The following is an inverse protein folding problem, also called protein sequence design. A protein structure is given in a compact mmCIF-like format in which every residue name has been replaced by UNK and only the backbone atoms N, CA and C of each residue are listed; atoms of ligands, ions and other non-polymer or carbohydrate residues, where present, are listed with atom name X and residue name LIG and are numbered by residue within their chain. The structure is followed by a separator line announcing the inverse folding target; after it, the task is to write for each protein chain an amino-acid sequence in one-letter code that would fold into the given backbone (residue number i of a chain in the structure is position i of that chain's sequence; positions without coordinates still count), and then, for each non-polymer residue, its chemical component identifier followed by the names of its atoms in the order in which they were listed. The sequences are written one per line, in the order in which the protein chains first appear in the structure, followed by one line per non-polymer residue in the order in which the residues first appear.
data_IF_277858741528
#
_entry.id   IF_277858741528
#
_cell.length_a   1.000
_cell.length_b   1.000
_cell.length_c   1.000
_cell.angle_alpha   90.00
_cell.angle_beta   90.00
_cell.angle_gamma   90.00
#
_symmetry.space_group_name_H-M   'P 1'
#
loop_
_entity.id
_entity.type
_entity.pdbx_description
1 polymer ?
#
# COMPACT_ATOMS: atom_id res chain seq x y z
N UNK A 1 -38.38 9.84 -53.76
CA UNK A 1 -38.13 9.93 -52.13
C UNK A 1 -36.75 9.33 -51.82
N UNK A 2 -35.90 10.03 -51.18
CA UNK A 2 -34.91 9.39 -50.95
C UNK A 2 -35.01 9.67 -49.61
N UNK A 3 -35.11 8.53 -48.68
CA UNK A 3 -34.52 8.49 -47.59
C UNK A 3 -33.41 8.46 -46.90
N UNK A 4 -33.17 9.11 -46.40
CA UNK A 4 -31.60 9.80 -46.31
C UNK A 4 -31.55 8.85 -44.61
N UNK A 5 -31.05 7.62 -44.36
CA UNK A 5 -30.53 6.61 -42.81
C UNK A 5 -29.16 7.06 -43.26
N UNK A 6 -29.06 8.31 -42.14
CA UNK A 6 -27.50 8.87 -41.78
C UNK A 6 -27.68 7.84 -40.69
N UNK A 7 -26.66 7.07 -41.06
CA UNK A 7 -25.14 6.38 -39.92
C UNK A 7 -25.05 7.00 -38.53
N UNK A 8 -25.50 6.32 -37.30
CA UNK A 8 -25.49 6.71 -36.28
C UNK A 8 -24.71 5.74 -35.54
N UNK A 9 -23.44 5.15 -36.08
CA UNK A 9 -22.47 4.46 -35.49
C UNK A 9 -22.00 5.03 -34.47
N UNK A 10 -22.43 5.21 -33.59
CA UNK A 10 -21.75 6.01 -32.04
C UNK A 10 -20.84 4.68 -31.90
N UNK A 11 -19.34 5.44 -31.32
CA UNK A 11 -18.58 4.56 -31.14
C UNK A 11 -18.38 4.39 -29.93
N UNK A 12 -19.52 3.70 -29.09
CA UNK A 12 -19.25 3.19 -27.83
C UNK A 12 -18.31 2.19 -27.52
N UNK A 13 -16.98 2.73 -27.39
CA UNK A 13 -16.17 1.81 -26.72
C UNK A 13 -16.47 1.35 -24.92
N UNK A 14 -17.62 0.55 -24.88
CA UNK A 14 -17.87 -0.02 -23.29
C UNK A 14 -16.32 -0.76 -23.28
N UNK A 15 -15.47 -0.01 -21.97
CA UNK A 15 -14.46 -0.83 -21.26
C UNK A 15 -15.62 -0.86 -20.60
N UNK A 16 -15.96 -2.56 -20.67
CA UNK A 16 -16.42 -3.25 -19.32
C UNK A 16 -15.30 -3.83 -18.47
N UNK A 17 -15.33 -2.72 -17.15
CA UNK A 17 -14.77 -2.90 -16.06
C UNK A 17 -14.33 -4.60 -15.54
N UNK A 18 -13.98 -5.19 -15.35
CA UNK A 18 -13.62 -6.73 -15.28
C UNK A 18 -12.49 -6.57 -13.53
N UNK A 19 -13.81 -7.28 -12.45
CA UNK A 19 -12.50 -7.43 -11.46
C UNK A 19 -12.57 -9.46 -10.90
N UNK A 20 -11.70 -9.60 -10.50
CA UNK A 20 -12.01 -10.89 -9.87
C UNK A 20 -11.32 -10.86 -8.77
N UNK A 21 -12.00 -11.65 -7.39
CA UNK A 21 -11.17 -12.09 -6.35
C UNK A 21 -11.20 -13.07 -5.87
N UNK A 22 -10.17 -13.93 -5.92
CA UNK A 22 -10.06 -15.70 -5.76
C UNK A 22 -9.36 -15.51 -4.07
N UNK A 23 -10.07 -15.63 -3.43
CA UNK A 23 -9.72 -16.49 -2.10
C UNK A 23 -8.96 -18.21 -1.76
N UNK A 24 -7.90 -18.52 -1.52
CA UNK A 24 -7.49 -20.05 -1.80
C UNK A 24 -7.16 -20.06 -0.25
N UNK A 25 -8.39 -21.55 -0.01
CA UNK A 25 -8.63 -21.77 1.43
C UNK A 25 -8.22 -23.20 1.26
N UNK A 26 -7.32 -23.46 2.33
CA UNK A 26 -6.78 -24.80 2.41
C UNK A 26 -7.62 -25.90 3.13
N UNK A 27 -8.00 -27.24 2.54
CA UNK A 27 -8.38 -27.67 3.09
C UNK A 27 -7.63 -28.82 3.59
N UNK A 28 -6.67 -29.30 4.28
CA UNK A 28 -5.47 -30.69 4.42
C UNK A 28 -5.16 -30.54 3.07
N UNK A 29 -4.42 -31.15 2.17
CA UNK A 29 -3.83 -31.01 1.21
C UNK A 29 -4.43 -30.06 -0.02
N UNK A 30 -5.39 -30.28 0.09
CA UNK A 30 -6.08 -29.75 -1.15
C UNK A 30 -6.47 -28.26 -0.73
N UNK A 31 -6.84 -27.37 -2.30
CA UNK A 31 -7.07 -25.79 -1.97
C UNK A 31 -8.35 -26.07 -2.94
N UNK A 32 -8.94 -25.10 -2.04
CA UNK A 32 -10.94 -24.66 -2.59
C UNK A 32 -10.52 -23.21 -3.03
N UNK A 33 -11.00 -22.71 -3.98
CA UNK A 33 -10.83 -21.33 -4.32
C UNK A 33 -12.61 -21.01 -4.45
N UNK A 34 -12.38 -19.92 -4.01
CA UNK A 34 -13.98 -19.18 -3.68
C UNK A 34 -13.25 -17.74 -4.65
N UNK A 35 -14.12 -17.55 -5.04
CA UNK A 35 -14.10 -16.45 -6.15
C UNK A 35 -15.22 -15.87 -6.48
N UNK A 36 -14.98 -14.14 -6.47
CA UNK A 36 -16.10 -13.16 -6.60
C UNK A 36 -15.54 -12.61 -7.67
N UNK A 37 -16.21 -12.78 -9.08
CA UNK A 37 -16.09 -11.91 -10.41
C UNK A 37 -17.33 -10.94 -11.48
N UNK A 38 -16.80 -10.41 -11.26
CA UNK A 38 -17.40 -9.16 -12.05
C UNK A 38 -17.69 -9.79 -13.52
N UNK A 39 -18.67 -10.33 -14.39
CA UNK A 39 -18.60 -10.61 -15.34
C UNK A 39 -19.35 -9.72 -16.19
N UNK A 40 -19.20 -9.75 -17.71
CA UNK A 40 -20.23 -9.02 -18.37
C UNK A 40 -21.66 -9.29 -18.29
N UNK A 41 -22.22 -7.82 -18.48
CA UNK A 41 -24.13 -7.73 -17.96
C UNK A 41 -24.30 -8.66 -19.88
N UNK A 42 -24.71 -9.87 -19.55
CA UNK A 42 -25.81 -10.59 -20.83
C UNK A 42 -27.31 -9.77 -20.73
N UNK A 43 -27.80 -9.43 -21.88
CA UNK A 43 -29.07 -8.89 -21.82
C UNK A 43 -29.61 -8.25 -20.82
N UNK A 44 -28.93 -7.32 -20.52
CA UNK A 44 -29.49 -6.32 -19.82
C UNK A 44 -29.68 -6.78 -18.04
N UNK A 45 -29.34 -8.20 -17.55
CA UNK A 45 -29.36 -8.71 -16.10
C UNK A 45 -28.09 -8.65 -16.26
N UNK A 46 -27.45 -7.93 -14.78
CA UNK A 46 -26.48 -8.51 -14.16
C UNK A 46 -26.59 -8.74 -12.74
N UNK A 47 -26.32 -10.06 -12.60
CA UNK A 47 -26.17 -11.48 -11.68
C UNK A 47 -24.70 -11.46 -10.72
N UNK A 48 -23.99 -10.45 -11.31
CA UNK A 48 -22.45 -10.19 -10.39
C UNK A 48 -22.50 -10.02 -9.33
N UNK A 49 -21.99 -10.28 -8.37
CA UNK A 49 -21.64 -10.20 -6.76
C UNK A 49 -20.94 -8.55 -6.78
N UNK A 50 -21.65 -8.05 -6.05
CA UNK A 50 -21.29 -6.40 -5.90
C UNK A 50 -19.88 -6.63 -4.86
N UNK A 51 -18.67 -5.84 -5.65
CA UNK A 51 -17.86 -5.90 -4.45
C UNK A 51 -16.75 -4.49 -5.41
N UNK A 52 -16.20 -4.23 -4.17
CA UNK A 52 -15.12 -2.95 -4.46
C UNK A 52 -13.69 -3.33 -4.10
N UNK A 53 -12.74 -2.90 -4.57
CA UNK A 53 -11.29 -3.25 -4.24
C UNK A 53 -10.60 -2.13 -4.42
N UNK A 54 -10.13 -1.64 -3.43
CA UNK A 54 -9.27 -0.97 -3.29
C UNK A 54 -7.87 -1.45 -2.72
N UNK A 55 -6.34 -1.20 -4.22
CA UNK A 55 -5.40 -2.05 -3.61
C UNK A 55 -4.09 -0.66 -3.64
N UNK A 56 -3.06 -0.49 -2.57
CA UNK A 56 -2.45 0.48 -2.80
C UNK A 56 -0.58 0.06 -2.78
N UNK A 57 -0.20 0.54 -3.55
CA UNK A 57 1.22 0.33 -3.54
C UNK A 57 2.42 1.39 -3.67
N UNK A 58 3.47 1.12 -2.85
CA UNK A 58 4.62 1.92 -2.17
C UNK A 58 5.97 1.53 -2.39
N UNK A 59 6.89 2.15 -3.03
CA UNK A 59 8.75 1.80 -2.66
C UNK A 59 9.05 1.64 -1.38
N UNK A 60 8.23 2.60 -0.67
CA UNK A 60 8.86 3.02 0.90
C UNK A 60 8.57 2.32 1.84
N UNK A 61 6.91 2.29 1.47
CA UNK A 61 6.35 1.35 3.11
C UNK A 61 6.49 -0.53 2.28
N UNK A 62 7.06 -1.23 3.12
CA UNK A 62 7.56 -2.68 2.71
C UNK A 62 6.56 -3.54 3.02
N UNK A 63 4.53 -3.18 2.34
CA UNK A 63 3.98 -4.08 2.50
C UNK A 63 2.67 -3.27 1.70
N UNK A 64 2.23 -4.19 0.67
CA UNK A 64 1.15 -3.52 0.02
C UNK A 64 0.04 -3.77 0.94
N UNK A 65 -1.47 -3.34 0.83
CA UNK A 65 -2.35 -3.28 1.51
C UNK A 65 -3.50 -3.67 0.69
N UNK A 66 -4.78 -4.10 0.18
CA UNK A 66 -5.71 -4.36 -0.15
C UNK A 66 -6.99 -4.20 0.88
N UNK A 67 -7.57 -3.32 0.07
CA UNK A 67 -9.18 -3.47 1.20
C UNK A 67 -10.43 -4.04 -0.05
N UNK A 68 -11.45 -5.39 0.25
CA UNK A 68 -12.43 -6.04 -0.65
C UNK A 68 -13.31 -5.16 0.48
N UNK A 69 -14.50 -5.45 -0.27
CA UNK A 69 -15.39 -5.02 0.09
C UNK A 69 -16.69 -6.08 0.09
N UNK A 70 -17.11 -6.27 0.54
CA UNK A 70 -17.93 -7.69 -0.44
C UNK A 70 -19.25 -7.45 0.70
N UNK A 71 -20.55 -7.81 0.04
CA UNK A 71 -21.77 -7.24 0.37
C UNK A 71 -22.59 -9.01 0.52
N UNK A 72 -23.05 -9.02 1.85
CA UNK A 72 -24.38 -10.19 2.27
C UNK A 72 -23.60 -12.13 2.23
N UNK A 73 -22.18 -11.76 2.21
CA UNK A 73 -21.23 -12.77 2.28
C UNK A 73 -22.42 -13.92 3.33
N UNK A 74 -22.34 -14.92 3.23
CA UNK A 74 -23.02 -16.33 4.17
C UNK A 74 -22.22 -16.61 5.29
N UNK A 75 -22.62 -17.21 6.18
CA UNK A 75 -21.92 -17.51 8.11
C UNK A 75 -20.91 -18.72 7.52
N UNK A 76 -21.07 -19.57 6.07
CA UNK A 76 -20.29 -20.52 5.66
C UNK A 76 -18.73 -19.71 5.52
N UNK A 77 -19.23 -18.73 4.32
CA UNK A 77 -17.71 -18.07 3.34
C UNK A 77 -17.40 -17.17 5.22
N UNK A 78 -18.41 -16.32 5.66
CA UNK A 78 -16.99 -15.83 6.50
C UNK A 78 -16.45 -16.94 7.61
N UNK A 79 -16.49 -18.31 7.83
CA UNK A 79 -15.71 -18.81 8.41
C UNK A 79 -14.61 -19.74 8.06
N UNK A 80 -14.57 -19.47 6.27
CA UNK A 80 -13.77 -19.96 5.41
C UNK A 80 -12.79 -18.51 5.05
N UNK A 81 -12.73 -17.31 5.24
CA UNK A 81 -12.38 -16.02 5.02
C UNK A 81 -11.27 -15.61 6.01
N UNK A 82 -10.46 -16.57 6.66
CA UNK A 82 -10.04 -16.19 8.01
C UNK A 82 -8.40 -15.89 7.67
N UNK A 83 -7.83 -14.95 8.57
CA UNK A 83 -6.60 -14.49 8.82
C UNK A 83 -5.12 -15.43 8.14
N UNK A 84 -4.98 -15.37 7.12
CA UNK A 84 -3.58 -16.06 6.17
C UNK A 84 -4.21 -16.84 4.84
N UNK A 85 -5.40 -16.39 4.96
CA UNK A 85 -5.58 -17.25 3.32
C UNK A 85 -5.53 -16.22 2.56
N UNK A 86 -5.07 -17.45 1.45
CA UNK A 86 -4.57 -16.14 0.12
C UNK A 86 -5.23 -15.75 0.03
N UNK A 87 -5.21 -14.43 -1.08
CA UNK A 87 -5.68 -13.49 -1.70
C UNK A 87 -5.32 -13.57 -3.40
N UNK A 88 -5.91 -13.49 -4.09
CA UNK A 88 -5.36 -12.52 -5.70
C UNK A 88 -6.50 -11.53 -6.19
N UNK A 89 -5.95 -10.75 -6.82
CA UNK A 89 -7.06 -9.69 -6.74
C UNK A 89 -6.63 -9.53 -9.20
N UNK A 90 -7.21 -9.74 -9.35
CA UNK A 90 -7.08 -9.31 -11.11
C UNK A 90 -8.39 -8.70 -11.36
N UNK A 91 -7.97 -7.52 -11.90
CA UNK A 91 -8.76 -6.11 -12.45
C UNK A 91 -7.97 -5.35 -13.65
N UNK A 92 -9.15 -5.14 -14.59
CA UNK A 92 -9.06 -4.30 -15.84
C UNK A 92 -10.11 -3.98 -16.79
N UNK A 93 -10.13 -3.85 -17.88
CA UNK A 93 -11.10 -4.50 -18.65
C UNK A 93 -11.41 -5.53 -19.58
N UNK A 94 -12.33 -5.75 -20.07
CA UNK A 94 -12.87 -7.29 -20.51
C UNK A 94 -14.47 -6.99 -21.54
N UNK A 95 -13.82 -6.38 -22.94
CA UNK A 95 -14.52 -5.59 -24.02
C UNK A 95 -15.09 -6.52 -24.35
N UNK A 96 -14.59 -7.78 -24.48
CA UNK A 96 -15.38 -8.37 -26.18
C UNK A 96 -14.78 -9.67 -25.87
N UNK A 97 -14.60 -10.58 -24.77
CA UNK A 97 -14.41 -12.29 -24.64
C UNK A 97 -12.83 -12.44 -25.16
N UNK A 98 -12.37 -11.44 -26.49
CA UNK A 98 -11.48 -11.52 -27.07
C UNK A 98 -10.03 -10.74 -26.77
N UNK A 99 -10.72 -9.44 -26.39
CA UNK A 99 -9.70 -8.50 -25.73
C UNK A 99 -10.05 -7.80 -24.44
N UNK A 100 -8.85 -8.89 -23.88
CA UNK A 100 -8.89 -8.54 -22.63
C UNK A 100 -7.41 -7.37 -22.12
N UNK A 101 -7.99 -6.58 -21.25
CA UNK A 101 -6.78 -5.68 -20.67
C UNK A 101 -6.87 -6.31 -18.97
N UNK A 102 -6.06 -7.15 -18.33
CA UNK A 102 -6.88 -7.43 -17.29
C UNK A 102 -5.15 -8.37 -16.83
N UNK A 103 -4.96 -7.46 -15.81
CA UNK A 103 -4.01 -7.97 -14.76
C UNK A 103 -4.05 -8.51 -13.54
N UNK A 104 -2.91 -9.07 -12.59
CA UNK A 104 -2.66 -8.84 -11.23
C UNK A 104 -2.16 -7.89 -10.36
N UNK A 105 -3.38 -7.06 -9.91
CA UNK A 105 -3.14 -5.82 -9.39
C UNK A 105 -2.90 -6.35 -7.88
N UNK A 106 -2.38 -7.34 -6.92
CA UNK A 106 -2.68 -7.31 -6.00
C UNK A 106 -2.61 -9.14 -5.65
N UNK A 107 -1.29 -9.60 -4.86
CA UNK A 107 -0.80 -10.88 -4.24
C UNK A 107 -1.29 -10.71 -3.13
N UNK A 108 -1.46 -11.90 -2.10
CA UNK A 108 -1.33 -11.41 -0.64
C UNK A 108 -1.65 -12.36 0.24
N UNK A 109 -1.71 -12.10 2.06
CA UNK A 109 -2.95 -12.82 2.43
C UNK A 109 -3.95 -12.08 3.36
N UNK A 110 -5.46 -12.27 3.81
CA UNK A 110 -6.06 -12.00 4.62
C UNK A 110 -5.53 -11.50 5.87
N UNK A 111 -5.79 -10.17 6.68
CA UNK A 111 -5.14 -9.76 7.87
C UNK A 111 -6.48 -9.77 8.79
N UNK A 112 -7.41 -9.42 8.25
CA UNK A 112 -8.75 -9.28 9.27
C UNK A 112 -10.15 -8.98 7.94
N UNK A 113 -11.07 -9.62 8.97
CA UNK A 113 -12.87 -9.37 8.24
C UNK A 113 -13.65 -8.83 9.23
N UNK A 114 -13.61 -7.89 8.73
CA UNK A 114 -14.73 -7.10 9.19
C UNK A 114 -16.38 -6.91 9.11
N UNK A 115 -17.31 -7.33 9.53
CA UNK A 115 -18.62 -7.10 9.56
C UNK A 115 -19.46 -6.11 10.16
N UNK A 116 -20.23 -5.54 9.25
CA UNK A 116 -21.43 -4.69 9.63
C UNK A 116 -22.62 -4.22 9.13
N UNK A 117 -23.67 -3.72 9.79
CA UNK A 117 -24.75 -3.62 8.86
C UNK A 117 -24.74 -2.19 8.09
N UNK A 118 -25.51 -2.01 6.90
CA UNK A 118 -25.53 -0.87 5.62
C UNK A 118 -26.65 -1.02 5.14
N UNK A 119 -28.03 -0.10 5.99
CA UNK A 119 -29.38 -0.71 5.69
C UNK A 119 -29.47 -1.35 6.14
N UNK A 120 -30.24 -2.50 4.79
CA UNK A 120 -30.88 -3.76 4.54
C UNK A 120 -29.54 -4.72 4.30
N UNK A 121 -28.26 -4.10 3.90
CA UNK A 121 -26.99 -5.09 3.44
C UNK A 121 -26.18 -5.29 4.52
N UNK A 122 -25.45 -6.30 4.43
CA UNK A 122 -23.97 -7.01 5.71
C UNK A 122 -22.92 -6.23 4.67
N UNK A 123 -21.95 -5.46 4.92
CA UNK A 123 -21.07 -5.10 4.25
C UNK A 123 -20.28 -5.93 5.02
N UNK A 124 -19.07 -6.62 4.67
CA UNK A 124 -18.13 -7.22 5.09
C UNK A 124 -16.63 -6.14 4.35
N UNK A 125 -15.95 -6.09 5.06
CA UNK A 125 -14.52 -5.38 5.19
C UNK A 125 -13.69 -6.40 5.16
N UNK A 126 -12.81 -7.01 4.02
CA UNK A 126 -11.47 -7.65 4.51
C UNK A 126 -10.52 -7.12 4.17
N UNK A 127 -9.65 -6.81 4.95
CA UNK A 127 -7.84 -6.12 4.71
C UNK A 127 -7.20 -7.22 4.98
N UNK A 128 -6.51 -7.09 3.51
CA UNK A 128 -5.17 -8.07 3.14
C UNK A 128 -3.97 -7.24 3.20
N UNK A 129 -2.93 -8.06 3.45
CA UNK A 129 -1.44 -7.48 3.50
C UNK A 129 -0.84 -8.69 2.56
N UNK A 130 0.35 -8.39 1.96
CA UNK A 130 1.57 -8.67 0.99
C UNK A 130 2.39 -9.79 2.00
N UNK A 131 1.52 -10.75 2.16
CA UNK A 131 2.61 -12.13 2.91
C UNK A 131 2.88 -11.70 4.53
N UNK A 132 2.41 -11.05 5.65
CA UNK A 132 2.92 -10.30 6.52
C UNK A 132 3.01 -11.75 7.45
N UNK A 133 2.31 -12.82 7.19
CA UNK A 133 2.97 -14.17 8.17
C UNK A 133 4.40 -14.28 7.83
N UNK A 134 4.65 -14.35 6.57
CA UNK A 134 6.82 -14.40 6.41
C UNK A 134 6.89 -12.99 6.68
N UNK A 135 6.48 -11.75 6.45
CA UNK A 135 7.03 -10.92 5.53
C UNK A 135 7.63 -10.19 7.31
N UNK A 136 6.35 -10.49 8.42
CA UNK A 136 6.26 -9.86 9.80
C UNK A 136 6.78 -10.32 10.50
N UNK A 137 6.08 -11.87 10.71
CA UNK A 137 5.67 -12.69 11.80
C UNK A 137 6.71 -13.76 11.67
N UNK A 138 7.43 -14.05 10.33
CA UNK A 138 8.61 -15.26 10.61
C UNK A 138 9.87 -14.55 11.08
N UNK A 139 10.58 -15.16 12.11
CA UNK A 139 11.93 -15.20 12.85
C UNK A 139 12.85 -15.76 11.99
N UNK A 140 14.03 -15.18 11.57
CA UNK A 140 14.93 -15.92 11.25
C UNK A 140 16.30 -15.64 12.11
N UNK A 141 16.68 -17.14 12.00
CA UNK A 141 18.41 -16.76 13.18
C UNK A 141 19.10 -17.60 12.28
N UNK A 142 20.19 -16.73 11.47
CA UNK A 142 21.04 -17.22 10.49
C UNK A 142 22.20 -16.32 11.09
N UNK A 143 23.65 -17.54 10.73
CA UNK A 143 24.64 -17.46 10.90
C UNK A 143 24.97 -17.56 9.74
N UNK A 144 26.22 -16.37 8.99
CA UNK A 144 27.14 -16.62 7.89
C UNK A 144 28.55 -17.12 7.61
N UNK A 145 29.03 -17.45 7.07
CA UNK A 145 30.57 -17.38 7.27
C UNK A 145 31.06 -16.52 6.94
N UNK A 146 32.81 -16.10 6.93
CA UNK A 146 33.50 -15.38 6.27
C UNK A 146 33.00 -14.86 5.28
N UNK A 147 32.87 -14.49 4.12
CA UNK A 147 33.04 -13.61 2.88
C UNK A 147 31.76 -13.92 2.42
N UNK A 148 30.91 -14.10 3.34
CA UNK A 148 29.23 -13.78 2.31
C UNK A 148 29.07 -12.90 1.93
N UNK A 149 28.36 -12.76 0.94
CA UNK A 149 28.10 -11.44 0.30
C UNK A 149 26.38 -11.15 0.82
N UNK A 150 25.80 -9.77 0.59
CA UNK A 150 25.32 -9.66 1.13
C UNK A 150 23.79 -9.78 0.07
N UNK A 151 24.11 -9.77 -1.62
CA UNK A 151 23.43 -10.90 -2.23
C UNK A 151 22.32 -12.23 -1.79
N UNK A 152 23.94 -13.19 -1.57
CA UNK A 152 23.72 -14.62 -1.12
C UNK A 152 22.82 -14.88 0.28
N UNK A 153 23.17 -13.13 1.31
CA UNK A 153 22.08 -13.94 2.54
C UNK A 153 20.89 -13.57 2.04
N UNK A 154 20.21 -12.56 1.28
CA UNK A 154 19.17 -12.62 0.67
C UNK A 154 18.32 -13.51 0.06
N UNK A 155 19.00 -14.15 -1.10
CA UNK A 155 18.64 -15.52 -1.44
C UNK A 155 18.49 -16.55 -0.77
N UNK A 156 19.27 -16.58 0.13
CA UNK A 156 19.48 -17.75 1.58
C UNK A 156 17.89 -17.43 2.26
N UNK A 157 18.04 -16.32 2.33
CA UNK A 157 16.48 -15.98 3.62
C UNK A 157 15.44 -16.20 3.02
N UNK A 158 15.22 -15.86 0.90
CA UNK A 158 14.16 -16.10 0.53
C UNK A 158 14.08 -17.80 0.14
N UNK A 159 15.17 -18.70 0.07
CA UNK A 159 14.93 -19.99 0.22
C UNK A 159 14.02 -20.47 1.08
N UNK A 160 14.23 -19.96 1.90
CA UNK A 160 13.19 -20.38 3.19
C UNK A 160 11.96 -20.23 3.69
N UNK A 161 11.45 -19.34 2.70
CA UNK A 161 10.02 -18.91 2.48
C UNK A 161 9.27 -19.09 1.49
N UNK A 162 7.95 -19.74 1.85
CA UNK A 162 6.97 -20.54 1.09
C UNK A 162 6.46 -19.59 -0.23
N UNK A 163 6.21 -17.99 0.16
CA UNK A 163 5.02 -17.10 -0.21
C UNK A 163 6.11 -15.99 -0.94
N UNK A 164 7.18 -15.52 -0.34
CA UNK A 164 8.14 -14.47 -1.02
C UNK A 164 9.18 -15.19 -1.31
N UNK A 165 9.18 -14.59 -2.98
CA UNK A 165 10.28 -14.94 -3.67
C UNK A 165 10.78 -14.13 -4.27
N UNK A 166 12.21 -14.05 -4.85
CA UNK A 166 13.42 -13.54 -5.04
C UNK A 166 12.55 -12.73 -6.55
N UNK A 167 13.05 -11.71 -6.91
CA UNK A 167 12.94 -10.99 -8.16
C UNK A 167 14.16 -10.59 -8.17
N UNK A 168 14.28 -9.21 -8.76
CA UNK A 168 16.15 -8.31 -9.02
C UNK A 168 16.47 -8.41 -7.88
N UNK A 169 17.76 -8.46 -8.11
CA UNK A 169 18.37 -8.13 -6.27
C UNK A 169 19.94 -7.65 -7.30
N UNK A 170 19.98 -6.56 -7.09
CA UNK A 170 20.92 -5.92 -7.52
C UNK A 170 20.90 -4.53 -6.26
N UNK A 171 22.01 -4.33 -5.61
CA UNK A 171 22.30 -3.82 -4.66
C UNK A 171 23.35 -2.66 -4.79
N UNK A 172 23.19 -1.64 -4.32
CA UNK A 172 23.59 -0.47 -4.64
C UNK A 172 25.27 -0.73 -4.13
N UNK A 173 25.55 -1.76 -3.01
CA UNK A 173 27.13 -2.11 -2.88
C UNK A 173 27.06 -3.77 -2.60
N UNK A 174 26.85 -4.29 -2.87
CA UNK A 174 27.08 -5.58 -2.32
C UNK A 174 28.07 -5.71 -1.13
N UNK A 175 27.79 -5.85 -0.13
CA UNK A 175 28.90 -6.12 0.80
C UNK A 175 29.58 -7.32 0.73
N UNK A 176 30.61 -7.73 1.26
CA UNK A 176 31.16 -8.68 1.34
C UNK A 176 31.64 -8.94 3.10
N UNK A 177 30.93 -9.44 3.33
CA UNK A 177 30.85 -9.44 5.29
C UNK A 177 31.91 -10.86 5.82
N UNK A 178 33.39 -9.94 5.41
CA UNK A 178 34.82 -10.64 5.75
C UNK A 178 34.51 -11.30 6.99
N UNK A 179 34.03 -10.56 8.54
CA UNK A 179 33.92 -11.71 9.57
C UNK A 179 33.05 -12.79 9.76
N UNK A 180 31.77 -13.07 8.40
CA UNK A 180 30.43 -13.05 8.51
C UNK A 180 29.68 -12.27 8.92
N UNK A 181 28.14 -12.74 9.12
CA UNK A 181 26.95 -12.03 9.96
C UNK A 181 26.54 -13.17 10.45
N UNK A 182 25.85 -12.23 11.94
CA UNK A 182 24.40 -12.89 12.32
C UNK A 182 23.49 -12.05 12.09
N UNK A 183 22.38 -12.53 11.99
CA UNK A 183 20.66 -12.47 11.36
C UNK A 183 20.07 -13.02 12.76
N UNK A 184 19.48 -12.05 13.47
CA UNK A 184 18.25 -12.68 14.52
C UNK A 184 17.61 -11.40 14.62
N UNK A 185 16.59 -11.20 13.57
CA UNK A 185 14.94 -10.80 13.83
C UNK A 185 13.86 -11.09 12.76
N UNK A 186 13.16 -10.62 12.67
CA UNK A 186 12.15 -11.03 11.80
C UNK A 186 12.87 -10.64 10.52
N UNK A 187 11.54 -11.56 8.55
CA UNK A 187 12.31 -10.97 7.62
C UNK A 187 12.27 -9.43 7.60
N UNK A 188 11.80 -8.42 7.93
CA UNK A 188 11.08 -7.36 7.54
C UNK A 188 12.79 -6.39 8.17
N UNK A 189 12.84 -6.82 9.32
CA UNK A 189 14.17 -5.81 10.21
C UNK A 189 15.43 -6.21 9.45
N UNK A 190 15.23 -7.61 9.18
CA UNK A 190 16.43 -8.15 8.54
C UNK A 190 16.68 -7.89 7.11
N UNK A 191 15.82 -7.08 6.68
CA UNK A 191 15.61 -6.75 4.80
C UNK A 191 16.23 -5.60 4.79
N UNK A 192 15.52 -5.01 6.06
CA UNK A 192 15.84 -3.16 5.92
C UNK A 192 17.07 -2.80 6.56
N UNK A 193 17.95 -4.04 7.29
CA UNK A 193 19.37 -3.97 7.66
C UNK A 193 20.69 -4.06 6.25
N UNK A 194 19.59 -4.64 6.19
CA UNK A 194 20.25 -5.33 4.56
C UNK A 194 20.46 -4.04 3.49
N UNK A 195 18.91 -3.70 3.26
CA UNK A 195 18.67 -2.60 2.40
C UNK A 195 19.72 -1.64 2.82
N UNK A 196 19.95 -1.11 3.97
CA UNK A 196 21.12 0.11 4.56
C UNK A 196 22.28 0.37 4.66
N UNK A 197 22.58 -1.22 4.72
CA UNK A 197 24.10 -2.07 5.11
C UNK A 197 24.92 -1.58 3.31
N UNK A 198 24.10 -2.04 2.10
CA UNK A 198 24.30 -1.72 0.74
C UNK A 198 23.44 -1.07 0.12
N UNK A 199 23.35 -0.12 0.61
CA UNK A 199 22.62 1.13 -0.12
C UNK A 199 21.44 1.04 -0.94
N UNK A 200 20.63 0.20 -0.62
CA UNK A 200 20.32 -0.17 -1.53
C UNK A 200 18.20 0.37 -0.98
N UNK A 201 17.60 -0.03 -1.61
CA UNK A 201 15.77 -0.25 -1.39
C UNK A 201 15.17 -1.12 -1.50
N UNK A 202 14.17 -1.81 -0.67
CA UNK A 202 13.38 -2.63 -1.13
C UNK A 202 12.21 -2.85 -1.02
N UNK A 203 11.48 -3.14 -1.83
CA UNK A 203 10.13 -3.54 -1.89
C UNK A 203 9.38 -5.15 -2.46
N UNK A 204 8.56 -4.88 -2.43
CA UNK A 204 7.28 -6.25 -2.57
C UNK A 204 6.35 -6.12 -3.08
N UNK A 205 6.13 -6.91 -4.46
CA UNK A 205 5.08 -6.57 -5.22
C UNK A 205 4.85 -7.74 -5.79
N UNK A 206 3.30 -7.91 -5.54
CA UNK A 206 2.62 -9.49 -5.24
C UNK A 206 3.74 -10.99 -5.58
N UNK A 207 4.34 -10.56 -3.79
CA UNK A 207 5.24 -11.70 -3.02
C UNK A 207 6.51 -11.74 -3.69
N UNK A 208 6.29 -10.72 -4.63
CA UNK A 208 8.32 -11.07 -5.55
C UNK A 208 8.94 -10.00 -4.68
N UNK A 209 9.71 -9.85 -4.00
CA UNK A 209 10.74 -9.13 -3.47
C UNK A 209 12.11 -8.76 -3.81
N UNK A 210 11.99 -7.19 -4.60
CA UNK A 210 13.00 -6.68 -5.17
C UNK A 210 13.96 -6.16 -4.35
N UNK A 211 15.64 -5.96 -4.65
CA UNK A 211 16.60 -4.97 -4.24
C UNK A 211 16.98 -4.26 -5.20
N UNK A 212 16.97 -3.10 -4.89
CA UNK A 212 17.45 -2.07 -6.50
C UNK A 212 18.59 -0.98 -5.69
N UNK A 213 19.75 -0.60 -5.84
CA UNK A 213 20.44 1.02 -5.78
C UNK A 213 19.09 1.85 -5.81
N UNK A 214 19.68 3.03 -4.38
CA UNK A 214 18.38 3.81 -3.79
C UNK A 214 18.21 4.70 -5.18
N UNK A 215 19.29 5.05 -5.69
CA UNK A 215 19.48 6.02 -6.94
C UNK A 215 19.35 5.77 -8.12
N UNK A 216 18.80 4.37 -8.43
CA UNK A 216 18.57 3.43 -9.49
C UNK A 216 17.55 2.54 -9.93
N UNK A 217 16.44 3.25 -8.99
CA UNK A 217 15.41 1.77 -8.94
C UNK A 217 14.48 2.10 -10.27
N UNK A 218 14.54 0.91 -11.05
CA UNK A 218 14.33 0.89 -12.74
C UNK A 218 13.40 -0.40 -12.54
N UNK A 219 12.14 -0.72 -12.99
CA UNK A 219 11.47 -2.16 -13.22
C UNK A 219 10.77 -2.24 -14.51
N UNK A 220 11.63 -1.48 -15.45
CA UNK A 220 10.97 -0.75 -16.67
C UNK A 220 10.04 0.27 -16.64
N UNK A 221 9.96 0.92 -17.98
CA UNK A 221 9.61 1.89 -18.57
C UNK A 221 7.70 1.27 -19.33
N UNK A 222 7.00 2.27 -18.83
CA UNK A 222 5.82 2.07 -18.79
C UNK A 222 5.81 3.24 -20.02
N UNK A 223 4.62 2.45 -21.80
CA UNK A 223 4.15 3.73 -22.07
C UNK A 223 2.37 4.34 -21.79
N UNK A 224 2.36 4.99 -21.76
CA UNK A 224 0.96 5.31 -21.40
C UNK A 224 0.37 6.79 -22.02
N UNK A 225 -0.53 6.92 -22.45
CA UNK A 225 -1.24 8.04 -22.96
C UNK A 225 -1.68 8.99 -22.23
N UNK A 226 -1.18 10.24 -22.43
CA UNK A 226 -1.51 11.18 -21.67
C UNK A 226 -2.32 11.96 -21.15
N UNK A 227 -3.15 11.86 -22.40
CA UNK A 227 -4.87 12.47 -22.41
C UNK A 227 -5.89 11.10 -21.91
N UNK A 228 -5.59 10.13 -21.24
CA UNK A 228 -5.87 9.08 -20.27
C UNK A 228 -5.90 9.53 -18.79
N UNK A 229 -5.26 10.30 -18.75
CA UNK A 229 -5.45 11.16 -16.93
C UNK A 229 -6.31 12.32 -16.82
N UNK A 230 -7.08 11.72 -16.17
CA UNK A 230 -8.19 12.95 -15.51
C UNK A 230 -8.45 13.85 -14.09
N UNK A 231 -7.14 13.51 -13.50
CA UNK A 231 -6.54 14.83 -12.84
C UNK A 231 -5.43 14.60 -12.37
N UNK A 232 -5.12 15.85 -12.11
CA UNK A 232 -3.49 16.19 -11.46
C UNK A 232 -3.54 16.72 -10.00
N UNK A 233 -2.65 16.07 -8.91
CA UNK A 233 -2.45 17.27 -7.52
C UNK A 233 -0.73 17.55 -7.78
N UNK A 234 -0.71 18.64 -7.48
CA UNK A 234 1.26 19.25 -7.06
C UNK A 234 0.84 18.90 -5.94
N UNK A 235 1.88 18.34 -5.21
CA UNK A 235 2.06 18.09 -3.48
C UNK A 235 3.61 18.24 -3.54
N UNK A 236 4.00 18.46 -1.96
CA UNK A 236 5.53 19.42 -1.66
C UNK A 236 6.30 18.18 -2.06
N UNK A 237 7.14 18.23 -3.42
CA UNK A 237 8.09 17.82 -4.28
C UNK A 237 7.34 17.25 -5.38
N UNK A 238 6.35 16.52 -4.86
CA UNK A 238 5.57 15.12 -6.24
C UNK A 238 4.53 15.68 -6.69
N UNK A 239 3.97 14.81 -7.39
CA UNK A 239 2.57 15.43 -8.29
C UNK A 239 1.62 13.94 -8.44
N UNK A 240 0.51 13.96 -7.62
CA UNK A 240 -0.42 12.35 -7.64
C UNK A 240 -1.30 13.13 -9.16
N UNK A 241 -1.06 11.65 -9.99
CA UNK A 241 -1.50 11.55 -11.06
C UNK A 241 -3.05 10.93 -10.99
N UNK A 242 -4.33 11.54 -11.69
CA UNK A 242 -5.17 10.46 -11.28
C UNK A 242 -5.48 10.06 -12.99
N UNK A 243 -5.68 8.44 -12.91
CA UNK A 243 -5.93 7.76 -14.55
C UNK A 243 -6.92 7.19 -14.57
N UNK A 244 -7.79 6.59 -15.96
CA UNK A 244 -8.67 5.56 -16.06
C UNK A 244 -7.97 4.63 -15.49
N UNK A 245 -8.57 3.35 -14.89
CA UNK A 245 -8.10 2.39 -14.12
C UNK A 245 -6.70 1.57 -15.17
N UNK A 246 -5.92 1.13 -14.77
CA UNK A 246 -4.62 0.50 -15.74
C UNK A 246 -3.96 -0.17 -14.41
N UNK A 247 -4.13 -1.68 -14.77
CA UNK A 247 -3.47 -3.06 -13.92
C UNK A 247 -1.91 -2.50 -13.96
N UNK A 248 -1.40 -2.54 -15.09
CA UNK A 248 0.13 -2.00 -15.18
C UNK A 248 0.84 -1.12 -14.30
N UNK A 249 0.10 0.05 -13.66
CA UNK A 249 0.63 0.25 -12.72
C UNK A 249 1.20 0.57 -11.87
N UNK A 250 2.60 -0.10 -10.84
CA UNK A 250 2.88 -0.81 -10.40
C UNK A 250 4.36 0.29 -9.28
N UNK A 251 4.48 -0.13 -8.60
CA UNK A 251 5.76 0.72 -7.51
C UNK A 251 7.30 0.42 -8.43
N UNK A 252 7.67 1.24 -8.80
CA UNK A 252 9.30 0.87 -9.28
C UNK A 252 9.62 1.07 -10.31
N UNK A 253 8.37 1.22 -11.36
CA UNK A 253 8.01 1.35 -12.82
C UNK A 253 8.29 2.94 -12.92
N UNK A 254 8.87 2.95 -13.99
CA UNK A 254 8.48 4.48 -14.44
C UNK A 254 8.14 4.76 -15.52
N UNK A 255 7.30 5.96 -15.69
CA UNK A 255 6.43 6.38 -16.72
C UNK A 255 7.26 7.75 -17.62
N UNK A 256 7.06 6.90 -19.20
CA UNK A 256 7.19 9.07 -19.72
C UNK A 256 6.15 9.19 -20.31
N UNK A 257 6.58 10.45 -19.84
CA UNK A 257 5.06 11.70 -19.64
C UNK A 257 5.36 12.76 -20.83
N UNK A 258 4.09 13.39 -21.38
CA UNK A 258 4.34 14.46 -22.44
C UNK A 258 3.52 15.42 -21.76
N UNK A 259 2.77 15.61 -20.58
CA UNK A 259 1.51 16.41 -20.10
C UNK A 259 1.32 17.24 -20.40
N UNK A 260 1.90 18.19 -21.03
CA UNK A 260 1.78 19.78 -21.84
C UNK A 260 0.87 19.94 -23.02
N UNK A 261 0.43 19.24 -23.26
CA UNK A 261 -0.42 19.12 -24.52
C UNK A 261 -2.00 18.39 -23.61
N UNK A 262 -1.88 18.14 -22.57
CA UNK A 262 -3.19 17.73 -21.68
C UNK A 262 -3.84 18.53 -20.50
N UNK A 263 -2.19 19.73 -20.15
CA UNK A 263 -2.35 20.34 -19.08
C UNK A 263 -1.72 21.79 -19.88
N UNK A 264 -2.09 22.79 -20.12
CA UNK A 264 -1.53 23.75 -20.56
C UNK A 264 -0.40 24.83 -19.71
N UNK A 265 -0.76 24.20 -18.66
CA UNK A 265 0.57 24.88 -17.34
C UNK A 265 1.62 23.92 -16.99
N UNK A 266 1.58 22.74 -17.29
CA UNK A 266 2.48 21.80 -16.42
C UNK A 266 3.57 21.65 -17.96
N UNK A 267 4.64 21.96 -16.98
CA UNK A 267 5.87 21.41 -18.04
C UNK A 267 6.62 20.38 -17.66
N UNK A 268 5.27 19.34 -17.39
CA UNK A 268 6.52 17.92 -16.98
C UNK A 268 6.10 16.75 -18.26
N UNK A 269 7.75 16.86 -18.73
CA UNK A 269 8.03 16.30 -19.66
C UNK A 269 9.36 15.42 -19.14
N UNK A 270 9.05 13.67 -19.41
CA UNK A 270 9.98 13.12 -19.41
C UNK A 270 9.75 11.65 -18.57
N UNK A 271 10.93 11.42 -18.48
CA UNK A 271 10.42 9.71 -17.66
C UNK A 271 10.47 9.57 -16.14
N UNK A 272 9.70 9.66 -15.36
CA UNK A 272 9.31 9.62 -13.93
C UNK A 272 8.91 8.14 -13.46
N UNK A 273 9.74 8.17 -11.95
CA UNK A 273 9.50 6.83 -11.40
C UNK A 273 8.20 6.90 -10.47
N UNK A 274 7.46 5.84 -10.81
CA UNK A 274 6.12 5.44 -9.93
C UNK A 274 6.51 5.12 -8.02
N UNK A 275 6.61 6.03 -7.58
CA UNK A 275 6.78 5.65 -6.19
C UNK A 275 5.66 5.04 -5.10
N UNK A 276 4.43 5.56 -5.45
CA UNK A 276 3.56 5.32 -4.74
C UNK A 276 1.96 5.35 -5.53
N UNK A 277 0.87 4.48 -5.34
CA UNK A 277 -0.33 4.87 -5.89
C UNK A 277 -1.80 3.55 -5.12
N UNK A 278 -2.24 4.03 -5.85
CA UNK A 278 -3.63 3.09 -5.53
C UNK A 278 -4.40 2.54 -6.74
N UNK A 279 -4.90 1.30 -6.72
CA UNK A 279 -6.16 0.70 -7.87
C UNK A 279 -7.27 1.15 -6.80
N UNK A 280 -8.60 1.44 -7.55
CA UNK A 280 -9.94 1.72 -7.37
C UNK A 280 -10.63 1.12 -8.09
N UNK A 281 -11.64 0.14 -7.64
CA UNK A 281 -12.68 -0.70 -8.31
C UNK A 281 -13.76 -0.52 -7.85
N UNK A 282 -15.18 -0.15 -8.00
CA UNK A 282 -15.76 0.29 -7.96
C UNK A 282 -17.31 0.63 -9.09
N UNK A 283 -17.93 -0.65 -9.18
CA UNK A 283 -18.47 -0.76 -10.38
C UNK A 283 -19.91 0.37 -10.55
N UNK A 284 -20.15 0.48 -8.86
CA UNK A 284 -21.24 1.72 -9.12
C UNK A 284 -20.65 3.08 -9.52
N UNK A 285 -19.58 3.73 -9.19
CA UNK A 285 -19.29 4.93 -8.61
C UNK A 285 -17.83 4.95 -10.11
N UNK A 286 -16.77 4.51 -9.38
CA UNK A 286 -15.53 5.49 -10.10
C UNK A 286 -14.48 3.56 -10.63
N UNK A 287 -13.92 3.76 -11.27
CA UNK A 287 -13.00 3.01 -11.62
C UNK A 287 -11.77 3.67 -12.34
N UNK A 288 -10.51 3.87 -11.20
CA UNK A 288 -9.54 4.37 -11.49
C UNK A 288 -7.75 4.04 -10.82
N UNK A 289 -6.86 4.77 -11.65
CA UNK A 289 -5.61 4.23 -10.57
C UNK A 289 -4.73 5.72 -10.63
N UNK A 290 -4.85 6.18 -9.20
CA UNK A 290 -3.54 7.07 -8.88
C UNK A 290 -2.55 6.53 -8.66
N UNK A 291 -1.29 7.46 -9.03
CA UNK A 291 -0.14 7.31 -8.86
C UNK A 291 0.87 9.05 -8.45
N UNK A 292 1.74 8.21 -7.88
CA UNK A 292 2.81 9.22 -7.29
C UNK A 292 4.03 9.40 -7.98
N UNK A 293 4.11 10.37 -8.89
CA UNK A 293 5.57 10.65 -9.30
C UNK A 293 6.42 11.95 -8.38
N UNK A 294 7.57 11.15 -8.44
CA UNK A 294 9.05 11.85 -8.16
C UNK A 294 9.59 13.05 -9.41
N UNK A 295 9.33 14.37 -9.33
CA UNK A 295 10.70 15.65 -9.94
C UNK A 295 11.50 15.44 -10.05
N UNK A 296 12.04 15.40 -8.61
CA UNK A 296 13.27 15.64 -7.83
C UNK A 296 13.87 14.47 -6.87
N UNK A 297 15.15 13.85 -7.13
CA UNK A 297 15.44 12.69 -6.36
C UNK A 297 15.89 14.13 -5.35
N UNK A 298 15.06 13.83 -4.26
CA UNK A 298 15.77 14.93 -2.99
C UNK A 298 16.33 13.74 -2.30
N UNK A 299 17.42 14.45 -1.71
CA UNK A 299 18.56 13.69 -1.02
C UNK A 299 18.66 13.79 0.70
N UNK A 300 17.02 14.62 0.72
CA UNK A 300 16.15 14.83 2.14
C UNK A 300 15.24 14.10 2.68
N UNK A 301 14.65 13.04 1.68
CA UNK A 301 14.06 11.72 2.14
C UNK A 301 15.29 11.05 3.03
N UNK A 302 16.55 10.88 2.25
CA UNK A 302 17.12 10.03 2.53
C UNK A 302 17.44 10.79 3.75
N UNK A 303 17.66 11.71 4.29
CA UNK A 303 18.31 11.80 5.97
C UNK A 303 16.90 12.01 6.50
N UNK A 304 15.56 12.11 6.68
CA UNK A 304 14.38 11.42 7.43
C UNK A 304 14.35 10.01 7.59
N UNK A 305 14.52 8.95 6.33
CA UNK A 305 14.55 7.66 6.91
C UNK A 305 15.82 7.54 7.95
N UNK A 306 16.72 8.41 8.05
CA UNK A 306 17.97 7.96 8.66
C UNK A 306 17.60 9.13 9.97
N UNK A 307 16.78 9.49 10.34
CA UNK A 307 16.99 9.99 11.71
C UNK A 307 16.22 9.21 12.50
N UNK A 308 14.77 8.69 12.03
CA UNK A 308 13.79 7.97 12.95
C UNK A 308 14.54 6.67 13.47
N UNK A 309 15.81 6.32 13.13
CA UNK A 309 16.48 5.29 13.69
C UNK A 309 16.84 5.56 15.20
N UNK A 310 17.82 6.79 14.95
CA UNK A 310 18.48 7.22 16.07
C UNK A 310 18.02 7.33 17.01
N UNK A 311 17.28 6.82 18.04
CA UNK A 311 16.57 6.75 19.20
C UNK A 311 16.76 5.29 20.14
N UNK A 312 17.71 4.69 19.61
CA UNK A 312 18.19 3.55 20.43
C UNK A 312 19.54 2.95 20.16
N UNK A 313 20.19 3.63 21.67
CA UNK A 313 21.84 2.93 21.46
C UNK A 313 22.07 3.00 22.90
N UNK A 314 22.09 2.37 23.98
CA UNK A 314 23.52 2.27 24.56
C UNK A 314 23.15 0.45 25.46
N UNK A 315 23.99 -0.38 25.09
CA UNK A 315 24.57 -1.37 26.27
C UNK A 315 25.34 -0.77 26.89
N UNK A 316 24.73 -1.16 28.40
CA UNK A 316 25.17 -0.54 29.49
C UNK A 316 26.96 -0.28 30.45
N UNK A 317 26.93 0.22 31.15
CA UNK A 317 27.20 -0.86 32.58
C UNK A 317 27.39 0.13 33.59
N UNK A 318 27.11 0.03 34.92
CA UNK A 318 27.35 0.31 36.21
C UNK A 318 26.79 1.73 36.82
N UNK A 319 26.25 1.63 37.85
CA UNK A 319 25.62 1.95 38.77
C UNK A 319 26.54 3.38 39.66
N UNK A 320 24.91 3.92 40.52
CA UNK A 320 25.03 5.31 41.42
C UNK A 320 24.43 6.36 40.53
N UNK A 321 23.33 6.61 40.59
CA UNK A 321 22.65 7.90 41.20
C UNK A 321 21.33 8.26 41.12
N UNK A 322 20.80 7.29 41.67
CA UNK A 322 19.15 6.88 42.17
C UNK A 322 18.80 7.86 43.30
N UNK A 323 18.83 9.02 42.73
CA UNK A 323 17.88 10.50 43.81
C UNK A 323 17.77 11.38 43.53
N UNK A 324 18.35 11.90 42.82
CA UNK A 324 17.94 13.29 41.74
C UNK A 324 16.54 13.93 41.42
N UNK A 325 16.18 12.66 40.27
CA UNK A 325 15.06 13.29 39.56
C UNK A 325 13.42 13.40 40.10
N UNK A 326 13.17 12.48 41.35
CA UNK A 326 12.32 12.69 41.78
C UNK A 326 11.80 13.31 42.74
N UNK A 327 12.44 14.71 42.73
CA UNK A 327 12.40 15.89 43.11
C UNK A 327 11.93 16.71 42.44
N UNK A 328 12.31 17.01 40.69
CA UNK A 328 11.47 17.79 40.15
C UNK A 328 10.53 17.91 39.78
N UNK A 329 9.77 16.70 39.49
CA UNK A 329 8.37 16.22 39.02
C UNK A 329 7.58 16.55 40.35
N UNK A 330 7.63 16.44 41.19
CA UNK A 330 6.79 16.78 42.64
C UNK A 330 6.90 18.59 42.84
N UNK A 331 7.52 19.19 42.28
CA UNK A 331 7.51 20.38 42.39
C UNK A 331 6.46 21.23 41.38
N UNK A 332 6.80 20.75 40.04
CA UNK A 332 6.20 21.36 38.75
C UNK A 332 4.51 20.82 38.75
N UNK A 333 4.12 19.45 39.56
CA UNK A 333 2.28 19.37 39.66
C UNK A 333 1.41 20.01 40.75
N UNK A 334 2.64 20.65 41.78
CA UNK A 334 2.11 21.12 42.76
C UNK A 334 1.78 22.89 42.17
N UNK A 335 2.44 23.65 41.38
CA UNK A 335 1.94 24.83 40.67
C UNK A 335 0.73 24.43 39.84
N UNK A 336 0.88 23.76 38.75
CA UNK A 336 -0.59 23.54 38.06
C UNK A 336 -1.79 23.22 39.01
N UNK A 337 -1.25 22.92 40.19
CA UNK A 337 -3.15 22.91 40.86
C UNK A 337 -3.58 24.25 41.42
N UNK A 338 -2.13 24.99 42.01
CA UNK A 338 -2.69 26.26 42.30
C UNK A 338 -3.13 27.55 41.59
N UNK A 339 -2.69 27.06 40.25
CA UNK A 339 -3.52 27.88 38.74
C UNK A 339 -5.44 27.55 38.52
N UNK A 340 -5.74 26.28 38.57
CA UNK A 340 -6.71 26.11 38.20
C UNK A 340 -7.89 26.55 39.57
N UNK A 341 -7.56 26.56 40.86
CA UNK A 341 -8.56 27.13 41.63
C UNK A 341 -8.57 28.63 41.55
N UNK A 342 -8.67 29.05 40.97
CA UNK A 342 -8.48 30.72 41.07
C UNK A 342 -9.58 31.40 39.72
N UNK A 343 -10.89 30.80 39.12
CA UNK A 343 -11.35 31.05 38.41
C UNK A 343 -13.24 30.80 38.65
N UNK A 344 -14.01 31.72 39.26
CA UNK A 344 -15.42 31.71 39.87
C UNK A 344 -15.41 30.89 40.85
N UNK A 345 -16.72 31.11 41.20
CA UNK A 345 -17.76 32.29 41.31
C UNK A 345 -18.37 33.27 42.68
N UNK A 346 -18.61 34.07 42.46
CA UNK A 346 -19.27 34.95 43.48
C UNK A 346 -21.06 35.88 42.42
N UNK A 347 -21.92 34.91 43.76
CA UNK A 347 -23.11 35.41 43.26
C UNK A 347 -23.74 36.55 44.20
N UNK A 348 -24.14 37.43 44.09
CA UNK A 348 -25.07 38.00 45.15
C UNK A 348 -26.16 38.96 44.31
N UNK A 349 -27.80 38.76 45.20
CA UNK A 349 -28.96 39.31 45.27
C UNK A 349 -28.95 40.72 45.50
N UNK A 350 -29.75 41.77 45.17
CA UNK A 350 -30.82 42.34 45.00
C UNK A 350 -31.28 43.71 44.60
N UNK A 351 -32.24 44.14 44.09
CA UNK A 351 -33.80 44.65 44.67
C UNK A 351 -33.57 46.13 44.36
N UNK A 352 -33.87 47.32 43.69
CA UNK A 352 -35.22 47.31 43.56
C UNK A 352 -35.59 48.87 43.11
N UNK A 353 -36.59 49.02 42.26
CA UNK A 353 -37.15 50.62 41.90
C UNK A 353 -36.46 51.01 40.99
N UNK A 354 -37.49 52.06 40.19
CA UNK A 354 -38.81 52.46 39.90
C UNK A 354 -39.40 53.18 38.16
N UNK A 355 -39.73 53.29 38.06
CA UNK A 355 -40.43 54.21 36.85
C UNK A 355 -40.23 53.49 35.33
N UNK A 356 -41.88 53.76 34.66
CA UNK A 356 -42.80 54.62 34.48
C UNK A 356 -43.28 53.74 33.30
#
# INVERSE_FOLDING_TARGET
MAENTQNSNNYYILWDRYAKVTFKVKNGSETEEIEFERFQVENGVDSSPDFEIETEFDITESTNIAKVVIYNLTDEMIKKLKKGVEVVIEAGYWNDGKNKDIGVIYKGIIESLKGSWNNADKKFEITCNTYNDEYKDTKINLKTGKGTKASTIIKLILSKLDKLKAGTIELGKDIDYKDGKTLHNNVKHIFKELAKDTKSVFFITNGVVTFQPRDKINRGVLEFDSNRFQDIKENDGTYTLKAIFDHRFQEGFKINLDLKKTFEQLEIKGEYLITKGKHVMNFKTDAYTELEIRTKFDDEETKKANEIEIVTGKKGKNEKSSKKKKIKKKVKKMERIKKIKRKKPKRQQKRNEERQ
#
